data_IF_328420044056
#
_entry.id   IF_328420044056
#
_cell.length_a   1.000
_cell.length_b   1.000
_cell.length_c   1.000
_cell.angle_alpha   90.00
_cell.angle_beta   90.00
_cell.angle_gamma   90.00
#
_symmetry.space_group_name_H-M   'P 1'
#
loop_
_entity.id
_entity.type
_entity.pdbx_description
1 polymer ?
#
# COMPACT_ATOMS: atom_id res chain seq x y z
N UNK A 1 0.94 30.24 16.29
CA UNK A 1 0.99 29.53 14.81
C UNK A 1 2.19 29.08 14.40
N UNK A 2 2.99 27.74 14.86
CA UNK A 2 4.55 27.26 14.52
C UNK A 2 4.53 26.25 13.10
N UNK A 3 5.72 27.12 12.06
CA UNK A 3 5.99 26.70 10.85
C UNK A 3 6.72 25.58 10.55
N UNK A 4 7.04 25.13 12.09
CA UNK A 4 8.41 23.99 12.26
C UNK A 4 7.90 22.62 11.98
N UNK A 5 7.45 22.11 10.73
CA UNK A 5 7.07 20.56 10.48
C UNK A 5 7.88 20.22 9.06
N UNK A 6 9.25 20.84 8.74
CA UNK A 6 10.02 20.54 7.79
C UNK A 6 9.77 18.84 7.97
N UNK A 7 9.85 17.99 7.33
CA UNK A 7 9.58 16.64 7.28
C UNK A 7 11.09 15.87 7.40
N UNK A 8 11.57 15.67 7.93
CA UNK A 8 13.24 14.97 7.87
C UNK A 8 12.91 13.70 7.32
N UNK A 9 13.32 13.84 6.04
CA UNK A 9 13.96 13.03 5.06
C UNK A 9 14.94 12.48 5.61
N UNK A 10 15.62 11.43 5.52
CA UNK A 10 17.05 11.18 5.94
C UNK A 10 17.62 11.03 4.53
N UNK A 11 18.36 12.38 4.15
CA UNK A 11 19.06 12.32 3.16
C UNK A 11 20.32 11.17 3.20
N UNK A 12 20.17 10.30 3.42
CA UNK A 12 21.55 9.58 3.16
C UNK A 12 21.57 7.80 3.65
N UNK A 13 21.33 7.05 1.64
CA UNK A 13 22.05 5.71 1.99
C UNK A 13 22.02 5.65 0.65
N UNK A 14 22.87 5.40 -0.60
CA UNK A 14 23.93 4.47 -0.73
C UNK A 14 23.39 3.66 -2.00
N UNK A 15 24.41 3.64 -3.02
CA UNK A 15 24.61 2.91 -4.11
C UNK A 15 24.32 1.47 -4.25
N UNK A 16 23.49 0.99 -4.86
CA UNK A 16 23.45 -0.64 -5.07
C UNK A 16 23.43 -0.70 -6.49
N UNK A 17 23.64 -1.95 -7.31
CA UNK A 17 24.19 -2.40 -8.42
C UNK A 17 23.12 -2.07 -9.52
N UNK A 18 23.96 -0.89 -10.28
CA UNK A 18 23.42 -0.89 -12.34
C UNK A 18 23.74 -1.69 -12.65
N UNK A 19 22.38 -2.91 -12.54
CA UNK A 19 22.18 -3.35 -14.01
C UNK A 19 21.49 -2.31 -14.96
N UNK A 20 21.94 -1.95 -16.46
CA UNK A 20 22.12 -1.12 -17.30
C UNK A 20 20.69 -0.88 -17.71
N UNK A 21 19.59 -0.31 -17.62
CA UNK A 21 18.38 -0.64 -18.28
C UNK A 21 18.10 0.90 -19.10
N UNK A 22 17.61 0.76 -20.28
CA UNK A 22 17.09 1.87 -20.88
C UNK A 22 15.59 1.88 -20.76
N UNK A 23 15.11 2.95 -19.84
CA UNK A 23 13.70 2.97 -20.19
C UNK A 23 13.36 4.33 -21.09
N UNK A 24 11.78 3.79 -21.89
CA UNK A 24 11.28 5.19 -22.79
C UNK A 24 9.76 5.20 -21.60
N UNK A 25 9.19 6.31 -20.98
CA UNK A 25 8.05 6.28 -20.31
C UNK A 25 7.15 7.41 -21.38
N UNK A 26 5.94 6.73 -21.73
CA UNK A 26 4.92 7.31 -22.39
C UNK A 26 3.69 7.27 -21.19
N UNK A 27 3.02 8.26 -20.92
CA UNK A 27 2.17 8.38 -20.17
C UNK A 27 0.82 8.64 -21.01
N UNK A 28 -0.61 8.08 -20.41
CA UNK A 28 -1.78 8.37 -20.83
C UNK A 28 -2.77 8.26 -19.88
N UNK A 29 -3.74 9.03 -19.94
CA UNK A 29 -4.75 9.48 -19.33
C UNK A 29 -6.09 9.14 -19.45
N UNK A 30 -6.69 8.61 -19.72
CA UNK A 30 -8.54 8.47 -19.83
C UNK A 30 -9.37 7.82 -18.63
N UNK A 31 -10.17 9.29 -18.88
CA UNK A 31 -11.24 9.34 -17.67
C UNK A 31 -12.89 10.28 -17.98
N UNK A 32 -13.52 9.54 -18.51
CA UNK A 32 -15.07 10.03 -18.38
C UNK A 32 -16.13 9.84 -17.19
N UNK A 33 -16.29 11.33 -16.52
CA UNK A 33 -17.20 11.34 -15.48
C UNK A 33 -18.30 10.75 -15.66
N UNK A 34 -19.18 10.62 -14.38
CA UNK A 34 -20.26 11.17 -13.97
C UNK A 34 -20.71 10.24 -12.88
N UNK A 35 -21.54 11.41 -11.88
CA UNK A 35 -22.65 10.98 -10.87
C UNK A 35 -23.39 9.79 -10.10
N UNK A 36 -23.38 9.71 -8.89
CA UNK A 36 -24.54 8.30 -8.34
C UNK A 36 -25.63 8.36 -8.38
N UNK A 37 -25.84 6.83 -8.24
CA UNK A 37 -27.53 7.16 -7.30
C UNK A 37 -27.50 5.78 -6.36
N UNK A 38 -28.14 6.13 -5.00
CA UNK A 38 -29.49 6.27 -4.16
C UNK A 38 -29.11 4.90 -3.88
N UNK A 39 -28.89 5.00 -1.97
CA UNK A 39 -28.82 3.74 -1.26
C UNK A 39 -30.21 3.00 -1.00
N UNK A 40 -30.16 1.60 -0.84
CA UNK A 40 -31.53 1.39 0.09
C UNK A 40 -30.82 -0.07 0.52
N UNK A 41 -30.48 -0.07 2.09
CA UNK A 41 -31.14 -1.43 3.04
C UNK A 41 -31.79 -2.89 2.66
N UNK A 42 -31.43 -3.36 3.11
CA UNK A 42 -31.45 -3.91 4.82
C UNK A 42 -31.33 -5.75 4.98
N UNK A 43 -30.75 -6.03 5.63
CA UNK A 43 -30.81 -6.90 6.95
C UNK A 43 -30.94 -8.28 6.49
N UNK A 44 -30.55 -9.62 7.07
CA UNK A 44 -30.63 -9.87 8.55
C UNK A 44 -29.08 -11.17 8.45
N UNK A 45 -28.89 -11.32 9.88
CA UNK A 45 -28.09 -11.62 10.69
C UNK A 45 -28.02 -13.56 10.64
N UNK A 46 -26.46 -13.90 11.33
CA UNK A 46 -26.62 -15.25 10.97
C UNK A 46 -27.10 -15.75 11.94
N UNK A 47 -26.47 -17.51 12.25
CA UNK A 47 -26.32 -18.70 13.18
C UNK A 47 -25.65 -19.09 13.12
N UNK A 48 -25.43 -18.85 15.13
CA UNK A 48 -24.15 -19.52 15.92
C UNK A 48 -24.12 -20.94 15.64
N UNK A 49 -22.94 -21.17 14.93
CA UNK A 49 -22.72 -22.96 15.82
C UNK A 49 -21.35 -22.93 16.55
N UNK A 50 -21.33 -23.32 17.50
CA UNK A 50 -19.84 -23.51 18.63
C UNK A 50 -19.75 -24.29 18.50
N UNK A 51 -18.44 -24.66 18.11
CA UNK A 51 -17.36 -26.00 18.62
C UNK A 51 -16.23 -25.33 18.73
N UNK A 52 -15.52 -26.16 20.25
CA UNK A 52 -14.28 -25.67 21.05
C UNK A 52 -13.54 -26.00 19.60
N UNK A 53 -12.55 -25.08 19.13
CA UNK A 53 -11.10 -25.60 18.66
C UNK A 53 -9.96 -25.54 19.68
N UNK A 54 -9.10 -26.73 20.07
CA UNK A 54 -8.06 -26.55 20.37
C UNK A 54 -7.27 -25.65 19.82
N UNK A 55 -6.46 -24.46 20.67
CA UNK A 55 -5.25 -23.92 20.64
C UNK A 55 -4.30 -24.61 19.17
N UNK A 56 -4.01 -24.48 18.40
CA UNK A 56 -3.05 -25.14 17.15
C UNK A 56 -2.59 -24.04 16.95
N UNK A 57 -1.05 -23.64 17.29
CA UNK A 57 0.13 -22.94 16.93
C UNK A 57 0.42 -22.84 15.46
N UNK A 58 -0.27 -21.86 14.97
CA UNK A 58 -0.27 -21.75 13.95
C UNK A 58 -1.18 -21.22 13.14
N UNK A 59 -2.49 -19.89 13.17
CA UNK A 59 -3.16 -19.28 12.62
C UNK A 59 -2.16 -18.21 11.91
N UNK A 60 -1.65 -18.43 10.97
CA UNK A 60 -1.35 -16.86 10.20
C UNK A 60 -2.77 -15.88 10.70
N UNK A 61 -2.40 -15.12 11.49
CA UNK A 61 -3.91 -14.25 11.09
C UNK A 61 -4.03 -13.37 9.69
N UNK A 62 -5.53 -13.54 9.62
CA UNK A 62 -5.72 -12.85 8.23
C UNK A 62 -5.67 -11.42 8.00
N UNK A 63 -5.35 -11.38 6.57
CA UNK A 63 -5.20 -10.15 6.14
C UNK A 63 -6.05 -9.10 5.95
N UNK A 64 -5.93 -8.05 6.23
CA UNK A 64 -6.62 -6.66 6.26
C UNK A 64 -7.88 -7.13 6.18
N UNK A 65 -9.01 -6.81 6.42
CA UNK A 65 -10.48 -6.63 4.88
C UNK A 65 -11.28 -5.39 5.23
N UNK A 66 -11.56 -5.17 4.65
CA UNK A 66 -12.57 -3.87 4.60
C UNK A 66 -12.80 -2.97 5.19
N UNK A 67 -13.50 -4.44 6.38
CA UNK A 67 -14.45 -3.50 7.75
C UNK A 67 -12.95 -3.03 8.38
N UNK A 68 -12.09 -3.76 8.73
CA UNK A 68 -11.31 -3.47 9.57
C UNK A 68 -10.18 -2.16 8.96
N UNK A 69 -10.12 -1.81 7.83
CA UNK A 69 -9.72 -0.63 7.09
C UNK A 69 -11.18 0.32 7.84
N UNK A 70 -12.01 0.20 7.31
CA UNK A 70 -13.17 1.53 7.58
C UNK A 70 -13.17 1.38 9.15
N UNK A 71 -13.28 0.74 10.19
CA UNK A 71 -12.76 0.51 11.42
C UNK A 71 -12.27 1.81 12.03
N UNK A 72 -10.90 1.40 11.23
CA UNK A 72 -9.39 1.90 11.60
C UNK A 72 -9.34 3.90 11.19
N UNK A 73 -10.05 4.07 9.94
CA UNK A 73 -9.33 5.00 8.74
C UNK A 73 -11.03 5.60 9.04
N UNK A 74 -12.14 4.89 9.17
CA UNK A 74 -13.26 5.62 8.67
C UNK A 74 -13.80 5.59 7.19
N UNK A 75 -15.20 5.46 6.87
CA UNK A 75 -15.66 4.60 5.53
C UNK A 75 -15.39 5.27 4.70
N UNK A 76 -15.44 7.15 4.49
CA UNK A 76 -15.28 8.02 3.87
C UNK A 76 -13.93 8.53 4.25
N UNK A 77 -13.04 7.36 4.08
CA UNK A 77 -11.17 7.41 3.61
C UNK A 77 -10.72 6.15 3.60
N UNK A 78 -11.56 5.52 2.81
CA UNK A 78 -10.79 4.30 1.76
C UNK A 78 -11.52 4.61 0.75
N UNK A 79 -10.73 4.61 -0.34
CA UNK A 79 -11.35 4.39 -1.66
C UNK A 79 -10.57 3.03 -2.70
N UNK A 80 -12.16 2.76 -2.85
CA UNK A 80 -12.06 1.17 -3.74
C UNK A 80 -12.58 1.39 -5.18
N UNK A 81 -11.86 0.31 -6.04
CA UNK A 81 -12.18 0.52 -7.10
C UNK A 81 -13.73 -0.23 -7.53
N UNK A 82 -14.87 0.45 -8.87
CA UNK A 82 -16.23 0.19 -9.05
C UNK A 82 -16.27 -1.21 -9.52
N UNK A 83 -17.07 -1.67 -10.40
CA UNK A 83 -17.35 -3.09 -10.65
C UNK A 83 -17.05 -2.47 -12.93
N UNK A 84 -16.91 -1.31 -13.22
CA UNK A 84 -16.19 -0.86 -14.44
C UNK A 84 -14.97 -0.39 -14.50
N UNK A 85 -14.26 -0.26 -13.30
CA UNK A 85 -13.31 -0.11 -13.45
C UNK A 85 -12.53 -1.83 -12.87
N UNK A 86 -13.02 -2.86 -12.58
CA UNK A 86 -13.21 -4.26 -12.48
C UNK A 86 -13.24 -5.06 -13.79
N UNK A 87 -14.16 -4.53 -14.79
CA UNK A 87 -14.07 -4.64 -15.94
C UNK A 87 -12.83 -4.37 -16.84
N UNK A 88 -12.82 -2.87 -16.89
CA UNK A 88 -11.10 -2.66 -17.58
C UNK A 88 -10.26 -3.21 -17.10
N UNK A 89 -9.78 -3.46 -15.38
CA UNK A 89 -8.94 -4.51 -15.33
C UNK A 89 -8.53 -5.47 -15.80
N UNK A 90 -9.71 -6.68 -15.81
CA UNK A 90 -10.30 -7.84 -15.99
C UNK A 90 -9.48 -7.70 -17.70
N UNK A 91 -10.23 -6.97 -18.30
CA UNK A 91 -9.72 -6.73 -19.90
C UNK A 91 -8.30 -6.88 -20.16
N UNK A 92 -7.52 -6.03 -19.29
CA UNK A 92 -6.19 -5.77 -19.19
C UNK A 92 -5.24 -6.91 -18.71
N UNK A 93 -5.83 -7.88 -18.19
CA UNK A 93 -5.50 -9.18 -17.62
C UNK A 93 -5.11 -9.31 -15.71
N UNK A 94 -5.34 -7.77 -15.62
CA UNK A 94 -4.49 -7.56 -14.00
C UNK A 94 -5.87 -7.91 -12.86
N UNK A 95 -4.81 -9.02 -12.31
CA UNK A 95 -5.67 -9.07 -11.01
C UNK A 95 -5.14 -8.87 -9.81
N UNK A 96 -6.47 -7.82 -9.29
CA UNK A 96 -6.14 -6.82 -8.55
C UNK A 96 -7.52 -6.36 -7.07
N UNK A 97 -8.03 -8.31 -6.91
CA UNK A 97 -9.06 -8.08 -6.38
C UNK A 97 -9.23 -7.57 -5.01
N UNK A 98 -8.09 -7.49 -4.35
CA UNK A 98 -7.99 -6.22 -3.28
C UNK A 98 -8.86 -4.33 -3.13
N UNK A 99 -8.58 -4.19 -4.63
CA UNK A 99 -8.42 -2.71 -4.69
C UNK A 99 -9.62 -2.42 -4.98
N UNK A 100 -10.42 -4.16 -5.09
CA UNK A 100 -12.30 -3.34 -5.25
C UNK A 100 -12.79 -4.33 -4.02
N UNK A 101 -12.28 -4.95 -3.87
CA UNK A 101 -13.06 -5.33 -2.16
C UNK A 101 -12.55 -5.59 -1.06
N UNK A 102 -11.14 -4.73 -0.79
CA UNK A 102 -11.09 -3.96 0.15
C UNK A 102 -10.39 -2.65 0.15
N UNK A 103 -10.50 -2.08 -0.88
CA UNK A 103 -10.17 -0.82 -0.80
C UNK A 103 -7.99 -0.01 -0.26
N UNK A 104 -7.67 1.15 -0.51
CA UNK A 104 -6.71 1.52 -0.15
C UNK A 104 -7.36 2.76 0.74
N UNK A 105 -6.31 3.15 2.00
CA UNK A 105 -6.76 4.09 2.91
C UNK A 105 -6.29 5.32 2.11
N UNK A 106 -7.03 6.29 1.86
CA UNK A 106 -6.75 7.64 1.24
C UNK A 106 -5.76 8.33 1.87
N UNK A 107 -5.15 8.25 3.18
CA UNK A 107 -4.27 8.77 3.92
C UNK A 107 -3.76 8.08 5.13
N UNK A 108 -2.70 7.78 4.69
CA UNK A 108 -1.94 7.49 6.12
C UNK A 108 -0.34 8.45 6.62
N UNK A 109 -0.27 9.03 7.07
CA UNK A 109 0.52 10.25 7.63
C UNK A 109 2.21 9.41 7.40
N UNK A 110 2.72 9.68 6.34
CA UNK A 110 4.38 9.60 6.45
C UNK A 110 4.35 8.29 5.69
N UNK A 111 3.69 7.34 5.20
CA UNK A 111 3.95 5.96 4.77
C UNK A 111 2.56 6.23 3.45
N UNK A 112 1.76 6.75 3.40
CA UNK A 112 0.76 6.53 2.31
C UNK A 112 0.25 7.96 2.43
N UNK A 113 -0.21 8.11 0.42
CA UNK A 113 -1.30 8.88 0.22
C UNK A 113 -1.64 8.32 -1.08
N UNK A 114 -2.93 8.19 -1.13
CA UNK A 114 -3.75 7.89 -2.53
C UNK A 114 -3.27 8.86 -3.74
N UNK A 115 -3.41 10.43 -3.62
CA UNK A 115 -3.97 11.37 -3.80
C UNK A 115 -2.08 12.52 -4.25
N UNK A 116 -1.36 11.99 -4.50
CA UNK A 116 -0.06 12.88 -4.90
C UNK A 116 -0.54 13.94 -5.35
N UNK A 117 0.49 14.88 -5.30
CA UNK A 117 0.23 15.95 -5.70
C UNK A 117 0.99 16.63 -6.80
N UNK A 118 1.28 15.26 -8.02
CA UNK A 118 2.03 15.41 -9.38
C UNK A 118 1.62 14.05 -9.86
N UNK A 119 1.92 13.95 -10.73
CA UNK A 119 1.26 12.46 -11.59
C UNK A 119 2.45 11.99 -11.70
N UNK A 120 2.12 10.38 -12.16
CA UNK A 120 1.04 9.89 -11.99
C UNK A 120 -0.30 9.35 -11.21
N UNK A 121 -1.30 10.51 -11.11
CA UNK A 121 -2.55 9.59 -10.10
C UNK A 121 -2.61 8.35 -10.31
N UNK A 122 -2.91 7.97 -8.34
CA UNK A 122 -4.02 6.55 -7.88
C UNK A 122 -4.35 5.90 -9.55
N UNK A 123 -4.22 4.52 -9.53
CA UNK A 123 -5.21 4.00 -10.29
C UNK A 123 -4.41 3.86 -12.04
N UNK A 124 -3.45 4.80 -12.58
CA UNK A 124 -3.28 4.96 -13.76
C UNK A 124 -2.13 4.07 -13.72
N UNK A 125 -2.29 3.78 -15.44
CA UNK A 125 -0.99 2.49 -16.13
C UNK A 125 -0.07 3.52 -16.79
N UNK A 126 1.20 3.09 -15.91
CA UNK A 126 2.40 3.60 -16.33
C UNK A 126 3.17 2.34 -16.87
N UNK A 127 3.72 3.10 -18.39
CA UNK A 127 4.30 1.47 -19.13
C UNK A 127 5.85 2.09 -18.39
N UNK A 128 6.89 0.58 -18.14
CA UNK A 128 8.15 0.98 -17.96
C UNK A 128 8.42 -0.34 -18.68
N UNK A 129 9.46 -0.54 -18.76
CA UNK A 129 10.67 -1.74 -18.92
C UNK A 129 11.20 -2.08 -17.69
N UNK A 130 10.80 -3.83 -17.31
CA UNK A 130 11.17 -4.39 -16.69
C UNK A 130 11.87 -5.45 -16.63
N UNK A 131 13.37 -5.97 -16.63
CA UNK A 131 14.19 -7.11 -17.00
C UNK A 131 13.85 -7.00 -18.70
N UNK A 132 13.99 -6.00 -19.20
CA UNK A 132 13.98 -5.98 -20.86
C UNK A 132 12.57 -6.04 -21.59
N UNK A 133 11.07 -6.72 -20.56
CA UNK A 133 9.69 -7.02 -20.47
C UNK A 133 8.97 -5.29 -20.72
N UNK A 134 8.63 -4.73 -21.70
CA UNK A 134 7.10 -4.08 -21.26
C UNK A 134 6.15 -4.57 -20.34
N UNK A 135 5.90 -3.49 -19.87
CA UNK A 135 4.84 -4.11 -18.89
C UNK A 135 4.42 -2.33 -18.43
N UNK A 136 2.76 -2.61 -18.09
CA UNK A 136 2.42 -1.45 -17.32
C UNK A 136 1.55 -1.72 -16.19
N UNK A 137 2.77 -0.75 -15.16
CA UNK A 137 2.33 -0.78 -14.03
C UNK A 137 1.39 -0.20 -13.50
N UNK A 138 0.57 -0.70 -12.36
CA UNK A 138 -0.73 0.83 -11.83
C UNK A 138 -0.26 0.96 -10.68
N UNK A 139 -0.73 2.57 -10.62
CA UNK A 139 -0.10 3.63 -9.88
C UNK A 139 -0.92 3.54 -8.33
N UNK A 140 -0.79 2.93 -7.34
CA UNK A 140 -1.16 3.16 -6.08
C UNK A 140 -1.60 3.95 -5.04
N UNK A 141 -0.64 4.74 -5.27
CA UNK A 141 -0.38 6.15 -4.39
C UNK A 141 1.23 6.46 -4.47
N UNK A 142 1.10 7.31 -3.09
CA UNK A 142 2.94 7.51 -3.25
C UNK A 142 3.29 7.87 -1.40
N UNK A 143 4.44 7.47 -0.70
CA UNK A 143 4.73 7.49 0.58
C UNK A 143 3.90 9.22 1.44
N UNK A 144 4.08 10.06 0.70
CA UNK A 144 4.30 11.41 0.91
C UNK A 144 3.44 12.14 -0.07
N UNK A 145 2.53 13.05 -0.26
CA UNK A 145 2.23 14.08 -1.47
C UNK A 145 3.03 14.62 -2.42
N UNK A 146 4.09 15.02 -1.88
CA UNK A 146 5.20 16.27 -2.40
C UNK A 146 6.38 14.91 -2.97
N UNK A 147 6.27 13.73 -2.65
CA UNK A 147 7.03 12.38 -3.48
C UNK A 147 7.10 12.26 -4.09
N UNK A 148 8.26 12.50 -5.08
CA UNK A 148 8.83 11.84 -6.45
C UNK A 148 8.52 10.57 -6.64
N UNK A 149 8.42 9.71 -5.79
CA UNK A 149 8.44 8.19 -5.26
C UNK A 149 6.85 7.50 -5.85
N UNK A 150 6.15 6.78 -6.51
CA UNK A 150 5.16 6.21 -6.29
C UNK A 150 5.28 4.98 -5.84
N UNK A 151 4.25 4.37 -5.17
CA UNK A 151 3.97 2.44 -5.07
C UNK A 151 3.07 2.60 -6.58
N UNK A 152 3.97 1.32 -6.89
CA UNK A 152 2.73 0.20 -8.08
C UNK A 152 2.70 -0.99 -8.31
N UNK A 153 1.25 -1.51 -8.51
CA UNK A 153 0.96 -2.85 -8.92
C UNK A 153 1.93 -3.38 -9.60
N UNK A 154 2.60 -3.97 -10.00
CA UNK A 154 3.29 -4.91 -10.80
C UNK A 154 2.26 -6.13 -11.26
N UNK A 155 1.46 -5.75 -12.28
CA UNK A 155 0.44 -6.87 -12.38
C UNK A 155 0.73 -8.29 -13.48
N UNK A 156 2.26 -8.60 -13.75
CA UNK A 156 2.54 -9.68 -14.25
C UNK A 156 2.93 -10.93 -12.84
N UNK A 157 3.85 -10.50 -11.82
CA UNK A 157 4.43 -11.19 -10.58
C UNK A 157 3.00 -10.56 -9.17
N UNK A 158 2.25 -9.63 -9.58
CA UNK A 158 1.25 -9.22 -8.32
C UNK A 158 2.52 -8.42 -7.17
N UNK A 159 3.65 -7.91 -7.52
CA UNK A 159 4.04 -7.10 -6.50
C UNK A 159 3.97 -6.19 -6.24
N UNK A 160 4.28 -4.89 -5.37
CA UNK A 160 3.76 -3.86 -5.17
C UNK A 160 5.51 -3.59 -5.16
N UNK A 161 5.84 -2.14 -6.01
CA UNK A 161 6.89 -1.84 -5.99
C UNK A 161 7.28 0.08 -5.71
N UNK A 162 7.93 0.50 -4.98
CA UNK A 162 8.46 1.61 -4.48
C UNK A 162 9.14 2.03 -6.14
N UNK A 163 8.73 2.74 -6.89
CA UNK A 163 9.72 3.67 -7.78
C UNK A 163 9.55 5.08 -8.12
N UNK A 164 10.64 5.97 -8.42
CA UNK A 164 10.71 6.83 -9.05
C UNK A 164 11.19 6.69 -10.90
N UNK A 165 10.17 6.92 -11.53
CA UNK A 165 10.60 6.24 -12.80
C UNK A 165 10.77 7.63 -13.92
N UNK A 166 10.83 8.75 -13.14
CA UNK A 166 10.99 10.01 -13.88
C UNK A 166 12.25 10.56 -13.45
N UNK A 167 12.82 11.12 -14.28
CA UNK A 167 14.48 11.71 -13.63
C UNK A 167 15.37 11.37 -13.64
N UNK A 168 15.82 10.16 -14.79
CA UNK A 168 17.63 9.78 -15.22
C UNK A 168 17.46 8.24 -14.90
N UNK A 169 18.06 7.68 -14.05
CA UNK A 169 18.10 6.51 -13.56
C UNK A 169 16.53 6.20 -12.59
N UNK A 170 15.52 5.06 -13.40
CA UNK A 170 14.97 4.48 -12.27
C UNK A 170 15.26 3.98 -10.96
N UNK A 171 14.67 4.42 -10.01
CA UNK A 171 14.94 3.61 -8.84
C UNK A 171 13.83 2.79 -8.82
N UNK A 172 13.81 1.30 -8.48
CA UNK A 172 12.65 0.36 -8.36
C UNK A 172 13.58 -0.58 -6.97
N UNK A 173 12.10 -0.76 -6.02
CA UNK A 173 12.16 -1.59 -5.08
C UNK A 173 10.92 -2.32 -4.69
N UNK A 174 11.48 -4.01 -4.68
CA UNK A 174 10.25 -4.40 -4.15
C UNK A 174 9.61 -4.25 -2.67
N UNK A 175 8.57 -3.72 -2.43
CA UNK A 175 8.24 -3.31 -1.26
C UNK A 175 7.55 -4.23 -0.48
N UNK A 176 6.35 -4.84 -1.28
CA UNK A 176 5.79 -6.05 -0.88
C UNK A 176 5.67 -6.99 -1.74
N UNK A 177 5.51 -8.72 -1.78
CA UNK A 177 5.47 -9.39 -2.79
C UNK A 177 3.66 -9.37 -3.01
N UNK A 178 2.81 -8.83 -2.41
CA UNK A 178 1.55 -8.65 -2.86
C UNK A 178 0.86 -7.88 -2.88
N UNK A 179 0.20 -7.66 -3.14
CA UNK A 179 -0.69 -6.00 -2.81
C UNK A 179 -1.73 -6.42 -1.69
N UNK A 180 -2.29 -7.34 -1.49
CA UNK A 180 -2.90 -7.60 -0.16
C UNK A 180 -2.01 -7.48 1.56
N UNK A 181 -0.55 -7.62 0.92
CA UNK A 181 0.54 -7.61 2.04
C UNK A 181 0.60 -6.07 2.34
N UNK A 182 0.60 -5.53 0.97
CA UNK A 182 0.63 -4.13 1.42
C UNK A 182 -0.30 -2.92 1.90
N UNK A 183 -1.34 -3.51 1.46
CA UNK A 183 -2.77 -3.22 2.51
C UNK A 183 -2.97 -3.55 3.82
N UNK A 184 -2.35 -4.93 3.76
CA UNK A 184 -2.21 -5.10 5.71
C UNK A 184 -1.29 -4.22 6.24
N UNK A 185 -0.23 -4.02 5.81
CA UNK A 185 1.02 -3.48 6.35
C UNK A 185 0.81 -2.03 6.39
N UNK A 186 -0.12 -1.31 5.62
CA UNK A 186 -0.82 -0.25 6.02
C UNK A 186 -1.82 -0.25 6.64
N UNK A 187 -2.51 -1.26 7.01
CA UNK A 187 -3.75 -1.21 8.02
C UNK A 187 -2.99 -1.65 9.87
N UNK A 188 -1.66 -2.62 10.13
CA UNK A 188 -0.99 -2.58 10.77
C UNK A 188 -0.14 -1.82 11.41
N UNK A 189 0.08 -0.60 10.54
CA UNK A 189 1.02 0.69 10.72
C UNK A 189 -0.32 1.81 11.57
N UNK A 190 -1.28 1.75 10.35
CA UNK A 190 -2.24 2.26 11.65
C UNK A 190 -2.87 2.30 12.52
N UNK A 191 -2.83 1.13 12.99
CA UNK A 191 -3.24 0.57 14.23
C UNK A 191 -1.93 0.83 15.48
N UNK A 192 -0.81 0.42 14.82
CA UNK A 192 0.22 1.28 15.79
C UNK A 192 0.03 2.57 16.47
N UNK A 193 -0.05 3.27 15.10
CA UNK A 193 -0.39 4.99 14.67
C UNK A 193 -1.60 5.56 16.22
N UNK A 194 -2.24 5.11 15.89
CA UNK A 194 -3.46 5.02 17.00
C UNK A 194 -3.26 4.68 18.05
N UNK A 195 -3.00 3.44 18.37
CA UNK A 195 -2.35 3.09 20.02
C UNK A 195 -1.04 3.71 20.32
N UNK A 196 -0.58 4.24 19.64
CA UNK A 196 0.70 5.38 19.94
C UNK A 196 0.28 6.64 20.74
N UNK A 197 -0.99 7.18 20.03
CA UNK A 197 -1.29 8.11 21.21
C UNK A 197 -1.89 8.00 22.29
N UNK A 198 -2.50 7.15 22.41
CA UNK A 198 -2.76 7.03 24.61
C UNK A 198 -1.64 6.05 24.88
N UNK A 199 -0.95 5.57 24.83
CA UNK A 199 0.07 4.57 25.19
C UNK A 199 1.58 5.46 25.82
N UNK A 200 2.34 5.05 26.76
CA UNK A 200 3.92 5.27 27.37
C UNK A 200 4.55 4.43 26.42
N UNK A 201 5.97 5.39 26.88
CA UNK A 201 7.09 4.78 25.57
C UNK A 201 7.51 3.44 26.04
N UNK A 202 7.23 2.69 26.86
CA UNK A 202 7.21 1.39 27.06
C UNK A 202 6.57 0.78 26.29
N UNK A 203 5.16 1.26 26.45
CA UNK A 203 4.00 0.07 26.05
C UNK A 203 4.58 0.64 24.30
N UNK A 204 4.63 1.83 23.55
CA UNK A 204 4.88 2.15 22.41
C UNK A 204 5.95 1.15 22.17
N UNK A 205 7.02 0.80 22.43
CA UNK A 205 8.48 -0.03 21.88
C UNK A 205 8.15 -1.50 21.94
N UNK A 206 7.31 -1.55 23.02
CA UNK A 206 6.89 -3.35 23.20
C UNK A 206 6.02 -3.71 21.88
N UNK A 207 5.03 -2.66 21.29
CA UNK A 207 4.36 -2.54 20.33
C UNK A 207 5.05 -2.35 19.10
N UNK A 208 6.05 -1.67 18.80
CA UNK A 208 6.83 -1.59 17.53
C UNK A 208 7.37 -2.35 17.55
N UNK A 209 8.33 -3.32 18.29
CA UNK A 209 8.87 -4.62 18.10
C UNK A 209 7.96 -5.77 17.72
N UNK A 210 6.68 -5.67 18.04
CA UNK A 210 5.57 -6.88 18.00
C UNK A 210 5.03 -6.79 16.50
N UNK A 211 4.90 -5.02 16.36
CA UNK A 211 4.77 -4.84 14.20
C UNK A 211 5.66 -5.35 14.01
N UNK A 212 7.07 -4.70 14.24
CA UNK A 212 8.06 -5.39 13.01
C UNK A 212 7.98 -7.11 13.14
N UNK A 213 7.73 -7.84 14.56
CA UNK A 213 8.29 -9.26 13.95
C UNK A 213 6.98 -9.72 13.32
N UNK A 214 5.53 -9.06 13.15
CA UNK A 214 4.84 -9.74 12.58
C UNK A 214 4.52 -9.29 11.19
N UNK A 215 5.00 -7.95 10.43
CA UNK A 215 5.26 -7.45 9.42
C UNK A 215 6.36 -8.53 8.53
N UNK A 216 7.53 -8.59 9.18
CA UNK A 216 8.96 -9.80 8.97
C UNK A 216 8.26 -11.10 8.25
N UNK A 217 7.07 -11.59 9.82
CA UNK A 217 6.67 -12.58 9.54
C UNK A 217 5.62 -13.23 8.45
N UNK A 218 4.59 -11.23 7.61
CA UNK A 218 4.06 -11.70 6.74
C UNK A 218 4.80 -12.15 5.45
N UNK A 219 5.62 -11.31 5.54
CA UNK A 219 6.41 -10.71 4.54
C UNK A 219 7.57 -10.30 4.28
N UNK A 220 8.59 -11.82 4.33
CA UNK A 220 10.01 -11.72 4.63
C UNK A 220 10.64 -10.90 3.31
N UNK A 221 10.19 -10.44 2.18
CA UNK A 221 10.78 -10.18 1.23
C UNK A 221 11.07 -8.59 1.55
N UNK A 222 9.63 -8.27 1.79
CA UNK A 222 9.51 -6.58 2.58
C UNK A 222 11.42 -6.53 3.54
N UNK A 223 11.28 -6.98 4.28
CA UNK A 223 12.65 -7.39 5.33
C UNK A 223 13.65 -7.79 5.23
N UNK A 224 13.93 -8.12 4.11
CA UNK A 224 15.33 -8.79 3.55
C UNK A 224 16.70 -7.98 3.97
N UNK A 225 16.43 -7.18 3.61
CA UNK A 225 17.76 -5.97 3.89
C UNK A 225 17.14 -4.64 4.75
N UNK A 226 18.06 -4.11 5.37
CA UNK A 226 18.00 -3.47 6.57
C UNK A 226 17.67 -2.24 5.70
N UNK A 227 17.89 -2.11 4.85
CA UNK A 227 18.09 -0.88 4.02
C UNK A 227 16.80 -0.55 2.87
N UNK A 228 15.99 -1.51 3.36
CA UNK A 228 14.30 -1.89 2.35
C UNK A 228 13.37 -0.76 3.11
N UNK A 229 12.69 -0.43 2.21
CA UNK A 229 11.75 0.76 2.35
C UNK A 229 10.93 0.16 3.95
N UNK A 230 10.43 -0.38 4.00
CA UNK A 230 9.65 -0.85 5.60
C UNK A 230 10.49 -0.72 6.59
N UNK A 231 11.75 -1.52 6.20
CA UNK A 231 12.63 -1.46 7.61
C UNK A 231 12.66 0.35 7.81
N UNK A 232 13.45 0.56 6.90
CA UNK A 232 13.53 2.57 7.14
C UNK A 232 12.62 3.40 7.60
N UNK A 233 11.03 2.88 7.01
CA UNK A 233 9.87 3.46 7.44
C UNK A 233 9.65 3.61 8.71
N UNK A 234 9.36 1.94 9.14
CA UNK A 234 8.81 1.55 10.38
C UNK A 234 9.81 1.88 11.71
N UNK A 235 11.13 2.38 11.56
CA UNK A 235 12.25 2.31 12.57
C UNK A 235 11.79 3.96 12.71
N UNK A 236 11.35 4.97 11.94
CA UNK A 236 10.72 6.44 11.76
C UNK A 236 9.82 6.30 12.66
N UNK A 237 8.66 5.49 13.36
CA UNK A 237 7.67 5.34 13.93
C UNK A 237 7.78 5.86 15.22
#
# INVERSE_FOLDING_TARGET
MDPSARAMYPSRLVAMNAAAWKLTTTIFHDRSTRRPPDRRLRTEGPPMTSDGEKMSPSRREPMANQQQLVDLFGAGNITSLDAEDRELFASAGIVADELFDVGLPDKLSGFFVLEPAAEPEAFDGVRATLDGDEVTLVTLGAPHPDSGLRYYLNPVDGHVLLAQLDGGRPRLEVVNSTLGAFVDYLYRIGRFKAFRRDANEALQADYKDLLIAYLTARDPQAYAQPDNWWPLAVDNL
#
